data_IF_676185267248
#
_entry.id   IF_676185267248
#
_cell.length_a   1.000
_cell.length_b   1.000
_cell.length_c   1.000
_cell.angle_alpha   90.00
_cell.angle_beta   90.00
_cell.angle_gamma   90.00
#
_symmetry.space_group_name_H-M   'P 1'
#
loop_
_entity.id
_entity.type
_entity.pdbx_description
1 polymer ?
#
# COMPACT_ATOMS: atom_id res chain seq x y z
N UNK A 1 9.68 -18.84 -9.37
CA UNK A 1 8.65 -17.46 -8.05
C UNK A 1 7.51 -17.59 -9.39
N UNK A 2 6.18 -18.04 -8.68
CA UNK A 2 5.29 -17.10 -9.61
C UNK A 2 4.87 -16.24 -8.70
N UNK A 3 5.21 -15.25 -9.64
CA UNK A 3 4.73 -13.36 -9.58
C UNK A 3 3.27 -13.41 -9.22
N UNK A 4 2.66 -12.99 -8.14
CA UNK A 4 1.23 -12.42 -7.96
C UNK A 4 1.34 -10.67 -8.28
N UNK A 5 0.10 -10.16 -8.30
CA UNK A 5 -0.46 -8.83 -8.15
C UNK A 5 -0.65 -8.48 -6.65
N UNK A 6 0.01 -7.31 -6.31
CA UNK A 6 -0.18 -6.10 -5.36
C UNK A 6 -1.07 -5.26 -5.60
N UNK A 7 -1.95 -5.13 -4.93
CA UNK A 7 -2.94 -3.73 -4.76
C UNK A 7 -2.54 -3.18 -3.71
N UNK A 8 -2.24 -1.92 -4.19
CA UNK A 8 -2.08 -0.94 -3.42
C UNK A 8 -2.63 0.56 -3.35
N UNK A 9 -2.97 0.45 -2.14
CA UNK A 9 -3.63 1.62 -1.49
C UNK A 9 -3.51 2.56 -0.88
N UNK A 10 -3.79 3.62 -1.31
CA UNK A 10 -2.94 5.05 -0.37
C UNK A 10 -4.17 5.69 -0.11
N UNK A 11 -4.28 5.84 1.37
CA UNK A 11 -5.36 7.24 1.70
C UNK A 11 -4.88 8.27 2.40
N UNK A 12 -5.27 9.76 2.49
CA UNK A 12 -4.88 10.56 3.44
C UNK A 12 -5.39 10.25 4.82
N UNK A 13 -4.67 10.48 5.75
CA UNK A 13 -5.00 10.05 7.41
C UNK A 13 -5.25 11.39 7.57
N UNK A 14 -6.52 11.78 8.19
CA UNK A 14 -7.59 13.03 9.38
C UNK A 14 -6.54 13.83 10.01
N UNK A 15 -4.90 12.93 10.61
CA UNK A 15 -3.85 13.92 11.41
C UNK A 15 -3.09 14.52 10.74
N UNK A 16 -2.99 14.43 9.02
CA UNK A 16 -1.84 14.35 8.29
C UNK A 16 -0.83 12.80 8.13
N UNK A 17 -0.42 12.81 6.83
CA UNK A 17 0.21 11.36 6.06
C UNK A 17 -0.52 10.68 5.42
N UNK A 18 0.11 9.55 4.60
CA UNK A 18 -0.65 8.76 4.02
C UNK A 18 -0.57 7.19 4.37
N UNK A 19 -1.60 6.46 4.27
CA UNK A 19 -1.82 5.62 5.19
C UNK A 19 -1.98 4.41 3.67
N UNK A 20 -0.91 3.29 3.89
CA UNK A 20 -1.02 2.30 2.57
C UNK A 20 -1.81 0.88 3.30
N UNK A 21 -2.36 0.45 2.55
CA UNK A 21 -2.91 -0.75 2.76
C UNK A 21 -2.45 -1.69 1.38
N UNK A 22 -2.29 -3.29 1.94
CA UNK A 22 -1.77 -4.12 0.46
C UNK A 22 -2.20 -4.94 0.89
N UNK A 23 -2.85 -5.39 -0.53
CA UNK A 23 -3.28 -6.66 -0.75
C UNK A 23 -3.03 -7.47 -2.15
N UNK A 24 -2.40 -9.14 -1.69
CA UNK A 24 -2.16 -10.08 -2.54
C UNK A 24 -2.71 -10.58 -3.10
N UNK A 25 -2.56 -10.55 -4.25
CA UNK A 25 -3.74 -11.09 -5.50
C UNK A 25 -2.55 -12.35 -6.09
N UNK A 26 -3.47 -13.49 -6.32
CA UNK A 26 -3.11 -14.25 -7.60
C UNK A 26 -2.75 -13.85 -9.15
N UNK A 27 -3.73 -13.05 -9.63
CA UNK A 27 -4.10 -12.72 -11.14
C UNK A 27 -3.99 -10.81 -10.91
N UNK A 28 -4.35 -10.67 -12.28
CA UNK A 28 -4.22 -9.14 -12.54
C UNK A 28 -5.68 -8.90 -12.44
N UNK A 29 -6.79 -9.80 -12.84
CA UNK A 29 -8.03 -9.70 -13.06
C UNK A 29 -8.61 -9.37 -11.39
N UNK A 30 -8.20 -10.74 -10.52
CA UNK A 30 -8.63 -10.81 -9.06
C UNK A 30 -8.19 -9.10 -8.77
N UNK A 31 -7.31 -8.58 -8.86
CA UNK A 31 -7.07 -7.83 -8.06
C UNK A 31 -7.61 -6.30 -8.37
N UNK A 32 -7.88 -6.63 -9.65
CA UNK A 32 -8.58 -5.14 -10.56
C UNK A 32 -9.74 -5.46 -10.22
N UNK A 33 -10.43 -6.48 -10.06
CA UNK A 33 -11.62 -7.06 -8.98
C UNK A 33 -11.63 -6.38 -7.52
N UNK A 34 -11.04 -6.86 -6.84
CA UNK A 34 -10.85 -6.74 -5.20
C UNK A 34 -10.61 -5.05 -5.21
N UNK A 35 -10.40 -4.26 -6.12
CA UNK A 35 -9.92 -2.62 -6.56
C UNK A 35 -10.96 -2.08 -6.65
N UNK A 36 -12.07 -2.55 -7.37
CA UNK A 36 -12.91 -1.66 -7.35
C UNK A 36 -14.14 -1.91 -6.86
N UNK A 37 -13.81 -3.25 -5.87
CA UNK A 37 -14.66 -3.97 -4.75
C UNK A 37 -14.72 -2.77 -3.24
N UNK A 38 -13.21 -2.51 -3.37
CA UNK A 38 -12.51 -2.00 -1.83
C UNK A 38 -12.73 0.13 -2.00
N UNK A 39 -12.56 0.27 -3.52
CA UNK A 39 -13.16 1.59 -3.60
C UNK A 39 -14.27 2.06 -3.51
N UNK A 40 -15.15 1.22 -3.68
CA UNK A 40 -16.42 1.87 -3.52
C UNK A 40 -17.19 1.69 -1.74
N UNK A 41 -16.17 0.82 -0.93
CA UNK A 41 -16.21 0.92 0.49
C UNK A 41 -15.60 1.83 1.08
N UNK A 42 -14.21 2.31 0.36
CA UNK A 42 -13.74 3.81 1.04
C UNK A 42 -14.20 4.89 0.48
N UNK A 43 -15.16 5.11 -0.65
CA UNK A 43 -15.50 6.14 -1.21
C UNK A 43 -16.79 6.33 -0.10
N UNK A 44 -17.62 5.33 -0.01
CA UNK A 44 -18.62 5.26 0.90
C UNK A 44 -18.26 5.74 2.54
N UNK A 45 -17.03 5.63 2.66
CA UNK A 45 -16.45 5.97 3.52
C UNK A 45 -16.14 7.15 3.89
N UNK A 46 -15.97 7.72 2.43
CA UNK A 46 -15.52 8.99 2.48
C UNK A 46 -14.12 9.37 2.92
N UNK A 47 -13.04 8.23 2.67
CA UNK A 47 -11.37 8.16 2.92
C UNK A 47 -11.16 8.72 1.19
N UNK A 48 -9.83 9.12 1.96
CA UNK A 48 -9.44 10.36 0.45
C UNK A 48 -8.62 9.49 -0.02
N UNK A 49 -8.60 8.58 -1.13
CA UNK A 49 -7.80 7.96 -1.97
C UNK A 49 -6.88 8.62 -2.72
N UNK A 50 -5.59 8.70 -2.40
CA UNK A 50 -4.70 9.20 -3.48
C UNK A 50 -3.79 8.19 -4.52
N UNK A 51 -3.99 7.36 -4.18
CA UNK A 51 -3.67 6.16 -5.01
C UNK A 51 -4.21 4.51 -4.57
N UNK A 52 -4.52 3.97 -6.03
CA UNK A 52 -4.90 3.20 -5.87
C UNK A 52 -4.20 2.26 -7.31
N UNK A 53 -3.51 1.09 -6.81
CA UNK A 53 -2.72 0.52 -8.30
C UNK A 53 -2.51 -1.10 -8.27
N UNK A 54 -2.96 -2.04 -9.20
CA UNK A 54 -2.43 -3.64 -9.12
C UNK A 54 -0.63 -3.43 -10.12
N UNK A 55 0.08 -4.01 -8.94
CA UNK A 55 1.36 -4.08 -10.24
C UNK A 55 1.82 -5.74 -9.70
N UNK A 56 2.26 -6.04 -11.19
CA UNK A 56 3.00 -7.11 -10.40
C UNK A 56 3.78 -7.32 -9.33
N UNK A 57 4.16 -8.24 -8.40
CA UNK A 57 4.90 -8.11 -7.39
C UNK A 57 5.29 -9.29 -6.68
N UNK A 58 6.28 -9.91 -6.29
CA UNK A 58 6.92 -11.13 -4.93
C UNK A 58 6.46 -10.54 -3.80
N UNK A 59 6.30 -9.60 -3.33
CA UNK A 59 6.20 -8.70 -2.02
C UNK A 59 4.64 -9.07 -1.23
N UNK A 60 5.16 -10.42 -0.49
CA UNK A 60 4.10 -10.85 0.72
C UNK A 60 3.56 -9.97 1.50
N UNK A 61 2.63 -9.54 1.89
CA UNK A 61 2.33 -8.90 2.90
C UNK A 61 1.34 -9.46 4.01
N UNK A 62 1.55 -9.63 5.31
CA UNK A 62 0.63 -10.09 6.30
C UNK A 62 -0.91 -9.67 5.89
N UNK A 63 -2.11 -10.65 6.04
CA UNK A 63 -3.14 -10.56 5.59
C UNK A 63 -3.46 -9.18 6.30
N UNK A 64 -4.51 -8.45 6.41
CA UNK A 64 -4.88 -6.90 6.55
C UNK A 64 -5.96 -8.03 7.84
N UNK A 65 -5.82 -7.07 8.96
CA UNK A 65 -6.99 -7.31 10.32
C UNK A 65 -7.48 -6.47 10.83
N UNK A 66 -9.23 -6.36 10.55
CA UNK A 66 -9.95 -5.25 11.03
C UNK A 66 -9.62 -4.90 12.63
N UNK A 67 -9.39 -6.60 13.45
CA UNK A 67 -9.41 -6.65 15.00
C UNK A 67 -8.11 -5.85 15.68
N UNK A 68 -8.06 -4.85 16.13
CA UNK A 68 -7.06 -4.37 17.18
C UNK A 68 -6.71 -2.85 15.91
N UNK A 69 -7.14 -2.83 14.69
CA UNK A 69 -6.66 -1.89 13.74
C UNK A 69 -6.13 -0.83 14.48
N UNK A 70 -6.76 -0.21 15.68
CA UNK A 70 -6.44 1.19 16.32
C UNK A 70 -5.01 1.13 16.84
N UNK A 71 -4.90 -0.05 17.70
CA UNK A 71 -4.35 -0.15 18.53
C UNK A 71 -2.89 -0.91 17.98
N UNK A 72 -3.17 -1.48 16.83
CA UNK A 72 -1.85 -2.42 15.87
C UNK A 72 -0.73 -1.31 15.93
N UNK A 73 0.49 -1.78 16.08
CA UNK A 73 1.86 -1.04 15.79
C UNK A 73 1.68 -0.55 14.21
N UNK A 74 1.83 1.08 14.14
CA UNK A 74 1.99 1.28 12.61
C UNK A 74 3.73 1.50 12.23
N UNK A 75 3.94 0.68 11.10
CA UNK A 75 4.93 0.47 10.51
C UNK A 75 5.18 1.47 9.34
N UNK A 76 6.18 2.17 9.21
CA UNK A 76 6.41 3.13 8.11
C UNK A 76 6.85 2.45 6.73
N UNK A 77 6.91 2.74 6.15
CA UNK A 77 7.40 2.05 4.45
C UNK A 77 7.58 3.16 3.28
N UNK A 78 9.16 3.38 2.72
CA UNK A 78 8.59 3.80 1.39
C UNK A 78 8.45 2.77 0.00
N UNK A 79 7.87 3.59 -0.36
CA UNK A 79 6.40 2.56 -1.70
C UNK A 79 7.24 3.38 -3.08
N UNK A 80 8.17 2.96 -3.88
CA UNK A 80 8.73 3.12 -4.92
C UNK A 80 7.75 2.53 -5.87
N UNK A 81 6.97 3.31 -6.88
CA UNK A 81 6.30 2.94 -8.02
C UNK A 81 6.94 3.45 -9.33
N UNK A 82 7.09 2.42 -9.93
CA UNK A 82 7.54 2.34 -11.67
C UNK A 82 5.82 1.95 -12.79
N UNK A 83 6.42 1.99 -13.82
CA UNK A 83 5.02 2.00 -14.66
C UNK A 83 4.78 0.37 -13.98
N UNK A 84 5.38 -0.32 -14.59
CA UNK A 84 5.44 -1.50 -14.04
C UNK A 84 5.35 -2.25 -12.90
N UNK A 85 6.48 -1.63 -11.75
CA UNK A 85 7.40 -2.14 -11.16
C UNK A 85 6.59 -1.54 -9.57
N UNK A 86 6.82 -2.33 -8.57
CA UNK A 86 6.92 -1.76 -7.34
C UNK A 86 8.18 -2.27 -6.09
N UNK A 87 8.63 -1.76 -5.41
CA UNK A 87 9.85 -1.41 -4.30
C UNK A 87 9.12 -0.91 -2.99
N UNK A 88 9.05 -2.03 -2.10
CA UNK A 88 8.30 -1.35 -0.85
C UNK A 88 9.53 -1.79 0.44
N UNK A 89 10.10 -0.79 0.76
CA UNK A 89 11.22 -0.67 1.81
C UNK A 89 10.58 -0.31 3.67
N UNK A 90 11.09 -1.30 4.33
CA UNK A 90 10.64 -0.75 5.92
C UNK A 90 11.50 0.25 6.80
N UNK A 91 10.53 1.20 7.24
CA UNK A 91 11.70 2.26 7.55
C UNK A 91 11.73 2.45 9.18
N UNK A 92 12.91 2.76 10.02
CA UNK A 92 12.37 3.00 11.01
C UNK A 92 12.24 3.91 11.63
N UNK A 93 12.23 4.90 10.99
CA UNK A 93 12.08 6.63 11.34
C UNK A 93 11.44 7.33 10.18
N UNK A 94 10.83 8.54 10.76
CA UNK A 94 9.78 9.62 9.26
C UNK A 94 11.49 10.29 8.68
N UNK A 95 12.64 10.63 8.97
CA UNK A 95 13.79 11.16 8.61
C UNK A 95 14.06 10.27 7.36
N UNK A 96 13.99 8.80 7.93
CA UNK A 96 14.14 7.88 6.74
C UNK A 96 13.88 7.95 5.81
N UNK A 97 12.53 8.46 6.24
CA UNK A 97 11.17 8.57 5.16
C UNK A 97 11.15 9.89 4.33
N UNK A 98 11.87 9.49 3.52
CA UNK A 98 12.12 10.36 2.43
C UNK A 98 11.25 10.32 1.03
N UNK A 99 10.03 10.82 0.78
CA UNK A 99 8.99 10.68 -0.62
C UNK A 99 10.09 11.90 -1.35
N UNK A 100 10.45 11.67 -2.79
CA UNK A 100 11.10 12.16 -3.58
C UNK A 100 10.12 11.66 -4.94
N UNK A 101 9.79 12.24 -5.54
CA UNK A 101 9.15 12.06 -6.86
C UNK A 101 11.08 11.77 -7.64
N UNK A 102 11.41 11.04 -8.19
CA UNK A 102 12.47 10.59 -8.73
C UNK A 102 12.03 10.88 -10.33
N UNK A 103 12.55 11.25 -11.35
CA UNK A 103 12.13 11.13 -12.98
C UNK A 103 11.35 10.20 -13.72
N UNK A 104 11.59 9.00 -13.04
CA UNK A 104 10.81 7.68 -13.60
C UNK A 104 9.84 7.14 -12.32
N UNK A 105 9.87 7.35 -11.24
CA UNK A 105 9.41 7.13 -10.40
C UNK A 105 8.52 7.69 -9.40
N UNK A 106 7.15 7.20 -8.98
CA UNK A 106 6.83 8.20 -7.85
C UNK A 106 7.22 7.37 -6.31
N UNK A 107 7.75 8.04 -5.40
CA UNK A 107 8.05 7.65 -4.31
C UNK A 107 7.09 8.50 -2.89
N UNK A 108 6.69 6.99 -2.37
CA UNK A 108 5.69 7.40 -1.42
C UNK A 108 5.99 7.28 0.32
N UNK A 109 5.60 7.94 1.18
CA UNK A 109 6.53 8.14 2.29
C UNK A 109 4.68 7.43 2.93
N UNK A 110 4.44 6.40 3.63
CA UNK A 110 3.53 5.69 4.13
C UNK A 110 3.36 5.12 4.98
N UNK A 111 2.33 5.39 6.23
CA UNK A 111 1.92 4.72 7.23
C UNK A 111 1.67 3.06 6.67
N UNK A 112 1.34 1.85 7.98
CA UNK A 112 0.30 0.65 7.63
C UNK A 112 0.85 -0.40 8.90
N UNK A 113 -0.45 -1.12 9.30
CA UNK A 113 -0.68 -2.13 10.53
C UNK A 113 0.16 -3.07 9.49
N UNK A 114 0.05 -3.19 8.32
CA UNK A 114 0.29 -4.22 7.92
C UNK A 114 2.19 -4.91 8.08
N UNK A 115 1.90 -6.20 7.95
CA UNK A 115 3.99 -6.74 7.91
C UNK A 115 4.42 -7.26 6.77
N UNK A 116 5.28 -6.64 5.94
CA UNK A 116 5.58 -7.23 5.22
C UNK A 116 6.58 -8.63 5.17
N UNK A 117 6.75 -9.69 4.95
CA UNK A 117 6.98 -10.84 5.16
C UNK A 117 8.25 -11.00 4.67
N UNK A 118 9.65 -11.54 4.81
CA UNK A 118 10.99 -11.92 4.53
C UNK A 118 10.50 -12.87 3.01
#
# INVERSE_FOLDING_TARGET
>A
MQLGYLLIILSALETGGTSAAFVNTETLESCEARSVAVRKILEAGKVDIKLMKCVPSDLVFKKFSHDGAAEAPRRRFVVSLGEDSVAVREEPDEAACTAADEADAKVYCVTSTQVLQP
#
